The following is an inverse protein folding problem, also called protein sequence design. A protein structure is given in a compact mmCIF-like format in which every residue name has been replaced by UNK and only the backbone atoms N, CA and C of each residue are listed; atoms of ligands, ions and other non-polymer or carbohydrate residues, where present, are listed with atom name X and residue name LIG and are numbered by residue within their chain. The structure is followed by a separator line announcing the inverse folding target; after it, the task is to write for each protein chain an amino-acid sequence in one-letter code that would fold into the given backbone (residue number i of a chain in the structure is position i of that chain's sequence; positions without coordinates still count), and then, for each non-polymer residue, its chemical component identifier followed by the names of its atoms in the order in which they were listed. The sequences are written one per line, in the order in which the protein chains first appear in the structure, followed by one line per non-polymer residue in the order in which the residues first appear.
data_IF_714215829993
#
_entry.id   IF_714215829993
#
_cell.length_a   1.000
_cell.length_b   1.000
_cell.length_c   1.000
_cell.angle_alpha   90.00
_cell.angle_beta   90.00
_cell.angle_gamma   90.00
#
_symmetry.space_group_name_H-M   'P 1'
#
loop_
_entity.id
_entity.type
_entity.pdbx_description
1 polymer ?
#
# COMPACT_ATOMS: atom_id res chain seq x y z
N UNK A 1 -16.56 -24.92 -3.60
CA UNK A 1 -16.76 -23.28 -3.29
C UNK A 1 -17.31 -22.89 -1.86
N UNK A 2 -16.94 -21.97 -1.64
CA UNK A 2 -17.25 -21.40 -0.08
C UNK A 2 -18.48 -20.31 -0.04
N UNK A 3 -19.05 -20.71 1.10
CA UNK A 3 -20.19 -19.14 1.29
C UNK A 3 -19.81 -18.56 2.83
N UNK A 4 -20.40 -17.46 3.44
CA UNK A 4 -20.56 -17.01 4.12
C UNK A 4 -21.45 -17.65 4.91
N UNK A 5 -21.22 -18.02 6.27
CA UNK A 5 -22.40 -18.12 7.30
C UNK A 5 -22.39 -16.54 8.31
N UNK A 6 -23.66 -16.24 8.02
CA UNK A 6 -23.45 -14.81 8.38
C UNK A 6 -23.93 -15.36 9.94
N UNK A 7 -24.42 -15.56 10.55
CA UNK A 7 -24.94 -16.00 11.99
C UNK A 7 -23.87 -16.43 12.51
N UNK A 8 -22.52 -16.63 12.17
CA UNK A 8 -21.49 -16.83 12.88
C UNK A 8 -19.91 -15.82 12.37
N UNK A 9 -20.71 -14.75 11.97
CA UNK A 9 -19.49 -13.79 11.08
C UNK A 9 -19.81 -12.49 11.75
N UNK A 10 -18.92 -11.85 11.73
CA UNK A 10 -19.58 -10.39 13.05
C UNK A 10 -18.16 -9.39 12.88
N UNK A 11 -18.31 -8.08 12.43
CA UNK A 11 -17.17 -7.35 12.95
C UNK A 11 -16.79 -7.52 13.97
N UNK A 12 -15.45 -6.69 14.36
CA UNK A 12 -14.93 -7.06 15.75
C UNK A 12 -15.08 -5.37 16.07
N UNK A 13 -15.11 -5.15 16.10
CA UNK A 13 -15.67 -2.96 16.79
C UNK A 13 -14.55 -2.71 18.02
N UNK A 14 -14.20 -3.12 18.23
CA UNK A 14 -13.07 -3.06 19.32
C UNK A 14 -12.10 -2.51 18.38
N UNK A 15 -11.97 -3.38 16.88
CA UNK A 15 -10.36 -3.25 16.53
C UNK A 15 -10.49 -1.82 15.45
N UNK A 16 -11.68 -1.66 15.15
CA UNK A 16 -11.90 0.42 14.55
C UNK A 16 -11.26 0.73 15.11
N UNK A 17 -10.27 1.52 13.80
CA UNK A 17 -9.64 2.83 14.17
C UNK A 17 -9.77 3.76 12.89
N UNK A 18 -10.02 4.86 13.62
CA UNK A 18 -10.45 5.92 12.31
C UNK A 18 -8.75 6.89 12.22
N UNK A 19 -8.65 7.18 11.20
CA UNK A 19 -7.87 8.13 10.65
C UNK A 19 -7.85 9.08 9.76
N UNK A 20 -7.48 10.47 9.58
CA UNK A 20 -7.86 11.45 8.67
C UNK A 20 -8.50 11.06 7.04
N UNK A 21 -7.61 10.13 6.65
CA UNK A 21 -7.71 9.66 5.07
C UNK A 21 -7.89 7.99 5.06
N UNK A 22 -8.27 7.30 6.22
CA UNK A 22 -8.85 5.77 6.10
C UNK A 22 -9.46 5.01 7.45
N UNK A 23 -10.29 4.21 7.37
CA UNK A 23 -10.36 3.43 8.35
C UNK A 23 -10.03 2.55 8.25
N UNK A 24 -9.74 1.63 9.48
CA UNK A 24 -9.49 -0.02 9.57
C UNK A 24 -9.99 -0.66 9.89
N UNK A 25 -10.87 -1.98 10.08
CA UNK A 25 -11.59 -2.57 10.74
C UNK A 25 -11.49 -4.30 10.63
N UNK A 26 -11.32 -4.80 11.76
CA UNK A 26 -11.09 -6.58 11.41
C UNK A 26 -12.47 -7.28 11.58
N UNK A 27 -12.78 -8.02 10.81
CA UNK A 27 -14.30 -9.17 10.87
C UNK A 27 -13.73 -10.53 11.06
N UNK A 28 -14.60 -11.13 11.58
CA UNK A 28 -14.64 -12.32 12.08
C UNK A 28 -15.66 -12.87 11.15
N UNK A 29 -14.99 -13.77 9.80
CA UNK A 29 -15.55 -14.44 9.10
C UNK A 29 -15.84 -16.36 8.98
N UNK A 30 -16.92 -16.52 9.06
CA UNK A 30 -17.10 -18.01 8.96
C UNK A 30 -17.54 -18.33 7.73
N UNK A 31 -16.83 -19.51 7.22
CA UNK A 31 -17.00 -19.89 5.58
C UNK A 31 -16.88 -21.06 5.85
N UNK A 32 -17.96 -21.59 5.22
CA UNK A 32 -18.40 -23.42 5.00
C UNK A 32 -18.60 -23.67 3.70
N UNK A 33 -18.25 -25.02 3.54
CA UNK A 33 -18.77 -25.31 1.96
C UNK A 33 -18.49 -27.23 1.92
N UNK A 34 -19.60 -27.51 1.77
CA UNK A 34 -19.96 -28.94 1.35
C UNK A 34 -18.89 -29.96 1.12
N UNK A 35 -18.14 -28.92 0.11
CA UNK A 35 -16.57 -30.01 -0.76
C UNK A 35 -15.76 -29.00 -0.74
N UNK A 36 -14.91 -28.80 0.49
CA UNK A 36 -13.59 -28.44 0.54
C UNK A 36 -12.66 -28.59 -0.58
N UNK A 37 -11.69 -28.07 -0.86
CA UNK A 37 -10.73 -27.91 -1.77
C UNK A 37 -9.14 -29.10 -1.44
N UNK A 38 -8.97 -29.55 -1.68
CA UNK A 38 -7.49 -30.20 -1.03
C UNK A 38 -6.71 -29.23 -0.31
N UNK A 39 -6.48 -28.03 -0.66
CA UNK A 39 -5.92 -27.38 0.05
C UNK A 39 -6.09 -26.52 1.57
N UNK A 40 -7.23 -26.44 1.34
CA UNK A 40 -8.31 -26.34 2.41
C UNK A 40 -7.83 -27.65 3.45
N UNK A 41 -8.20 -29.14 3.24
CA UNK A 41 -8.04 -30.17 4.33
C UNK A 41 -6.81 -30.53 4.53
N UNK A 42 -5.66 -30.14 3.64
CA UNK A 42 -4.68 -30.29 4.49
C UNK A 42 -3.95 -29.50 5.56
N UNK A 43 -4.78 -28.17 5.63
CA UNK A 43 -3.90 -27.47 6.72
C UNK A 43 -5.43 -26.69 7.65
N UNK A 44 -6.43 -27.16 7.47
CA UNK A 44 -7.50 -27.17 8.53
C UNK A 44 -8.30 -28.39 9.26
N UNK A 45 -8.23 -28.29 10.45
CA UNK A 45 -8.65 -30.02 10.75
C UNK A 45 -9.88 -30.10 10.75
N UNK A 46 -10.91 -29.27 10.25
CA UNK A 46 -12.25 -28.94 9.85
C UNK A 46 -12.44 -28.10 8.58
N UNK A 47 -12.03 -28.99 7.56
CA UNK A 47 -12.20 -28.34 6.05
C UNK A 47 -13.68 -27.27 5.88
N UNK A 48 -14.82 -28.16 6.38
CA UNK A 48 -16.43 -28.03 6.08
C UNK A 48 -16.69 -26.88 6.57
N UNK A 49 -15.71 -25.97 7.94
CA UNK A 49 -15.87 -24.46 8.18
C UNK A 49 -14.89 -24.07 8.64
N UNK A 50 -14.65 -23.47 8.32
CA UNK A 50 -13.01 -22.15 8.39
C UNK A 50 -13.70 -20.74 8.95
N UNK A 51 -13.13 -20.35 10.13
CA UNK A 51 -13.32 -19.29 10.59
C UNK A 51 -12.16 -18.50 10.62
N UNK A 52 -11.58 -16.66 9.98
CA UNK A 52 -10.83 -15.97 9.78
C UNK A 52 -11.00 -14.75 10.43
N UNK A 53 -9.93 -14.04 10.57
CA UNK A 53 -10.43 -12.98 11.05
C UNK A 53 -9.56 -12.31 9.41
N UNK A 54 -10.38 -11.32 9.58
CA UNK A 54 -9.84 -11.04 7.97
C UNK A 54 -10.03 -9.40 8.25
N UNK A 55 -8.71 -8.52 7.75
CA UNK A 55 -9.03 -7.14 7.93
C UNK A 55 -9.11 -6.44 6.41
N UNK A 56 -9.97 -5.22 6.84
CA UNK A 56 -10.60 -4.43 5.90
C UNK A 56 -10.02 -3.14 6.52
N UNK A 57 -9.49 -2.69 5.36
CA UNK A 57 -9.05 -1.26 5.14
C UNK A 57 -10.19 -0.12 4.02
N UNK A 58 -10.88 0.57 4.36
CA UNK A 58 -11.00 1.91 3.54
C UNK A 58 -10.24 3.51 3.53
N UNK A 59 -9.88 3.21 2.34
CA UNK A 59 -9.27 4.80 2.11
C UNK A 59 -9.65 5.59 1.29
N UNK A 60 -9.40 6.97 2.19
CA UNK A 60 -9.98 7.82 0.57
C UNK A 60 -9.29 7.91 -0.42
N UNK A 61 -9.65 8.05 -1.67
CA UNK A 61 -9.30 8.02 -2.83
C UNK A 61 -8.57 9.89 -3.05
N UNK A 62 -7.07 9.23 -3.82
CA UNK A 62 -6.30 10.61 -3.76
C UNK A 62 -6.93 11.42 -4.15
N UNK A 63 -6.79 13.07 -4.03
CA UNK A 63 -7.23 14.46 -4.80
C UNK A 63 -7.01 13.87 -6.43
N UNK A 64 -7.85 14.53 -6.93
CA UNK A 64 -7.73 15.01 -8.35
C UNK A 64 -6.44 15.36 -8.75
N UNK A 65 -6.27 15.00 -10.82
CA UNK A 65 -4.89 15.51 -11.22
C UNK A 65 -3.81 15.33 -11.18
N UNK A 66 -4.14 13.70 -10.44
CA UNK A 66 -2.71 12.49 -10.62
C UNK A 66 -3.17 11.95 -12.68
N UNK A 67 -2.08 11.98 -12.82
CA UNK A 67 -1.71 11.19 -14.31
C UNK A 67 -1.10 10.06 -14.42
N UNK A 68 -2.03 9.02 -14.21
CA UNK A 68 -1.40 7.51 -14.23
C UNK A 68 -0.15 7.53 -15.54
N UNK A 69 0.90 7.21 -15.14
CA UNK A 69 1.98 6.55 -16.20
C UNK A 69 1.99 5.18 -16.81
N UNK A 70 1.64 4.76 -18.13
CA UNK A 70 1.96 3.73 -18.66
C UNK A 70 3.13 3.34 -18.17
N UNK A 71 3.06 1.48 -18.23
CA UNK A 71 4.32 0.97 -17.83
C UNK A 71 4.89 0.67 -19.42
N UNK A 72 6.60 0.75 -19.15
CA UNK A 72 7.32 0.30 -20.04
C UNK A 72 8.43 -0.77 -19.45
N UNK A 73 8.08 -1.68 -20.12
CA UNK A 73 9.01 -3.02 -19.54
C UNK A 73 10.60 -2.80 -19.20
N UNK A 74 11.14 -1.78 -19.37
CA UNK A 74 12.48 -1.42 -19.46
C UNK A 74 13.15 -0.59 -18.47
N UNK A 75 11.69 0.42 -17.57
CA UNK A 75 11.28 1.20 -16.92
C UNK A 75 12.34 -0.07 -15.44
N UNK A 76 11.90 -1.21 -15.25
CA UNK A 76 11.63 -2.08 -14.05
C UNK A 76 11.03 -1.40 -13.23
N UNK A 77 10.00 -0.69 -13.45
CA UNK A 77 8.83 -0.24 -12.24
C UNK A 77 8.29 -1.88 -11.83
N UNK A 78 7.50 -1.15 -10.50
CA UNK A 78 6.10 -2.26 -9.89
C UNK A 78 5.22 -1.79 -11.26
N UNK A 79 4.60 -2.94 -11.32
CA UNK A 79 3.36 -2.41 -12.16
C UNK A 79 1.80 -2.68 -11.50
N UNK A 80 1.11 -1.57 -11.99
CA UNK A 80 -0.46 -2.53 -11.90
C UNK A 80 -1.65 -2.92 -13.26
N UNK A 81 -1.43 -3.85 -13.32
CA UNK A 81 -2.24 -4.37 -14.47
C UNK A 81 -3.82 -4.59 -13.81
N UNK A 82 -4.75 -4.27 -15.17
CA UNK A 82 -5.99 -4.14 -15.36
C UNK A 82 -6.37 -4.32 -16.65
N UNK A 83 -7.52 -4.40 -16.40
CA UNK A 83 -8.72 -4.54 -17.90
C UNK A 83 -9.60 -3.26 -18.35
N UNK A 84 -9.21 -2.83 -19.22
CA UNK A 84 -10.46 -1.36 -19.11
C UNK A 84 -11.46 -1.85 -20.39
N UNK A 85 -12.34 -2.13 -20.07
CA UNK A 85 -13.74 -2.81 -20.82
C UNK A 85 -14.08 -1.45 -21.51
N UNK A 86 -14.21 -0.55 -21.41
CA UNK A 86 -14.64 0.94 -22.21
C UNK A 86 -13.39 0.67 -23.22
N UNK A 87 -12.49 0.21 -23.13
CA UNK A 87 -11.28 0.23 -24.58
C UNK A 87 -12.01 0.41 -25.63
N UNK A 88 -12.25 1.31 -26.83
CA UNK A 88 -12.28 0.86 -28.09
C UNK A 88 -11.61 -1.10 -28.15
N UNK A 89 -12.51 -1.58 -29.66
CA UNK A 89 -12.37 -2.84 -30.13
C UNK A 89 -10.93 -2.98 -30.65
N UNK A 90 -10.83 -2.25 -31.49
CA UNK A 90 -9.67 -1.99 -31.85
C UNK A 90 -8.01 -2.08 -31.41
N UNK A 91 -8.26 -1.93 -29.78
CA UNK A 91 -7.46 -1.52 -29.29
C UNK A 91 -7.36 -2.23 -27.99
N UNK A 92 -5.74 -2.46 -27.74
CA UNK A 92 -5.60 -3.34 -26.01
C UNK A 92 -6.60 -3.23 -24.82
N UNK A 93 -7.58 -4.46 -24.47
CA UNK A 93 -7.94 -3.99 -23.02
C UNK A 93 -7.12 -4.04 -22.62
N UNK A 94 -5.80 -4.69 -21.87
CA UNK A 94 -5.41 -4.87 -21.05
C UNK A 94 -4.43 -3.66 -20.90
N UNK A 95 -4.33 -3.13 -19.64
CA UNK A 95 -3.45 -1.84 -19.35
C UNK A 95 -2.73 -2.20 -18.07
N UNK A 96 -1.34 -1.76 -18.42
CA UNK A 96 -0.43 -1.57 -16.96
C UNK A 96 0.11 -0.30 -16.90
N UNK A 97 -0.25 -0.19 -15.73
CA UNK A 97 -0.10 1.26 -14.99
C UNK A 97 1.44 1.27 -13.83
N UNK A 98 2.63 2.11 -13.78
CA UNK A 98 3.76 1.75 -13.29
C UNK A 98 3.31 2.85 -12.09
N UNK A 99 3.77 2.28 -11.14
CA UNK A 99 3.44 2.59 -9.20
C UNK A 99 4.59 3.49 -9.28
N UNK A 100 4.17 4.53 -9.04
CA UNK A 100 5.07 5.63 -8.35
C UNK A 100 4.09 6.83 -7.73
N UNK A 101 5.51 7.30 -7.00
CA UNK A 101 4.82 8.52 -6.03
C UNK A 101 4.84 9.85 -6.87
N UNK A 102 3.81 10.53 -6.50
CA UNK A 102 3.23 11.90 -6.99
C UNK A 102 4.87 12.68 -6.62
N UNK A 103 5.86 13.15 -7.18
CA UNK A 103 6.62 13.84 -7.47
C UNK A 103 6.34 14.92 -7.97
N UNK A 104 6.23 16.54 -7.51
CA UNK A 104 6.22 17.60 -8.24
C UNK A 104 6.80 18.63 -7.84
N UNK A 105 7.97 19.55 -8.72
CA UNK A 105 8.98 20.21 -8.69
C UNK A 105 7.83 21.42 -8.10
N UNK A 106 8.44 22.33 -6.88
CA UNK A 106 7.65 23.93 -6.53
C UNK A 106 7.41 25.01 -8.08
N UNK A 107 8.85 24.16 -8.47
CA UNK A 107 9.05 24.69 -9.76
C UNK A 107 8.67 24.08 -11.03
N UNK A 108 7.38 23.89 -11.72
CA UNK A 108 7.50 22.83 -12.35
C UNK A 108 8.64 23.07 -14.08
N UNK A 109 8.62 24.70 -14.35
CA UNK A 109 9.55 24.92 -15.23
C UNK A 109 11.46 24.80 -14.89
N UNK A 110 11.59 24.47 -14.25
CA UNK A 110 12.43 24.69 -13.45
C UNK A 110 13.37 23.21 -13.66
N UNK A 111 14.22 23.36 -14.37
CA UNK A 111 15.53 21.94 -14.59
C UNK A 111 15.58 21.13 -13.34
N UNK A 112 16.14 21.84 -12.17
CA UNK A 112 16.34 21.12 -10.59
C UNK A 112 15.52 21.77 -9.40
N UNK A 113 15.28 21.41 -8.23
CA UNK A 113 14.76 22.45 -7.21
C UNK A 113 14.13 21.82 -6.61
N UNK A 114 13.34 22.14 -5.55
CA UNK A 114 12.53 21.59 -4.03
C UNK A 114 11.35 20.71 -4.41
N UNK A 115 10.64 19.95 -3.96
CA UNK A 115 9.70 19.11 -4.34
C UNK A 115 7.94 19.74 -3.49
N UNK A 116 7.33 19.90 -4.25
CA UNK A 116 6.09 20.38 -3.02
C UNK A 116 5.58 19.64 -2.14
N UNK A 117 5.78 18.08 -2.52
CA UNK A 117 5.73 17.20 -1.25
C UNK A 117 6.86 16.15 -1.19
N UNK A 118 7.94 16.07 -0.26
CA UNK A 118 8.75 14.63 -0.80
C UNK A 118 8.33 13.24 -0.27
N UNK A 119 9.16 12.59 -0.61
CA UNK A 119 9.33 10.89 -0.23
C UNK A 119 9.28 11.07 1.04
N UNK A 120 8.49 10.33 2.14
CA UNK A 120 9.16 10.55 3.71
C UNK A 120 8.86 8.77 3.97
N UNK A 121 9.74 7.82 4.22
CA UNK A 121 9.51 6.59 4.65
C UNK A 121 10.19 6.71 6.04
N UNK A 122 9.00 6.01 6.93
CA UNK A 122 9.02 6.10 8.47
C UNK A 122 9.23 4.49 8.82
N UNK A 123 10.56 4.41 9.76
CA UNK A 123 10.86 3.48 10.54
C UNK A 123 10.24 2.92 11.75
N UNK A 124 9.41 1.84 11.73
CA UNK A 124 8.91 1.55 13.20
C UNK A 124 9.48 1.76 14.24
N UNK A 125 9.30 2.80 15.75
CA UNK A 125 10.03 2.54 16.55
C UNK A 125 10.49 1.54 17.25
N UNK A 126 9.35 0.35 16.79
CA UNK A 126 10.57 -1.13 17.82
C UNK A 126 11.84 -1.37 17.57
N UNK A 127 11.77 -0.83 16.15
CA UNK A 127 13.38 -1.39 15.36
C UNK A 127 14.42 -1.16 16.17
N UNK A 128 15.25 -2.14 17.01
CA UNK A 128 16.24 -2.03 17.40
C UNK A 128 17.46 -0.91 17.19
N UNK A 129 17.89 -0.63 18.10
CA UNK A 129 18.70 0.97 17.74
C UNK A 129 19.95 0.61 16.79
N UNK A 130 20.43 -0.14 16.65
CA UNK A 130 21.84 -0.66 15.99
C UNK A 130 21.25 -0.49 14.69
N UNK A 131 20.10 -1.11 14.06
CA UNK A 131 19.80 -1.50 13.39
C UNK A 131 18.74 -0.35 12.21
N UNK A 132 18.18 0.14 13.28
CA UNK A 132 17.23 1.71 12.61
C UNK A 132 18.11 2.92 12.67
N UNK A 133 18.83 2.43 13.36
CA UNK A 133 20.68 3.76 12.63
C UNK A 133 20.89 3.41 11.29
N UNK A 134 21.40 1.95 11.13
CA UNK A 134 21.88 1.35 9.45
C UNK A 134 20.79 1.81 8.56
N UNK A 135 19.43 1.23 8.85
CA UNK A 135 18.55 1.51 7.69
C UNK A 135 18.19 2.73 7.79
N UNK A 136 17.90 3.99 8.40
CA UNK A 136 17.97 5.64 8.49
C UNK A 136 19.20 6.00 7.93
N UNK A 137 20.33 5.61 7.83
CA UNK A 137 21.37 5.75 6.90
C UNK A 137 21.56 5.68 5.55
N UNK A 138 21.25 4.12 5.45
CA UNK A 138 21.27 3.29 4.42
C UNK A 138 20.22 4.00 3.40
N UNK A 139 18.84 3.82 3.80
CA UNK A 139 17.89 4.68 3.36
C UNK A 139 18.01 6.27 2.99
N UNK A 140 18.29 6.92 3.72
CA UNK A 140 18.87 8.47 3.28
C UNK A 140 19.74 8.27 1.93
N UNK A 141 20.68 7.36 1.90
CA UNK A 141 21.69 7.31 0.54
C UNK A 141 20.75 7.68 -0.58
N UNK A 142 19.37 6.98 -0.95
CA UNK A 142 18.18 7.30 -1.96
C UNK A 142 17.89 8.69 -2.58
N UNK A 143 18.64 9.94 -1.64
CA UNK A 143 18.36 11.46 -0.93
C UNK A 143 18.77 12.45 -2.43
N UNK A 144 20.26 11.46 -2.72
CA UNK A 144 21.27 11.88 -3.75
C UNK A 144 21.01 11.27 -5.01
N UNK A 145 20.51 10.31 -5.04
CA UNK A 145 19.72 9.71 -6.45
C UNK A 145 18.64 10.73 -7.05
N UNK A 146 17.83 10.90 -6.10
CA UNK A 146 16.53 12.09 -6.33
C UNK A 146 17.36 13.48 -6.59
N UNK A 147 18.52 14.37 -6.17
CA UNK A 147 19.02 15.45 -5.84
C UNK A 147 19.87 15.13 -7.58
N UNK A 148 20.24 14.18 -8.25
CA UNK A 148 21.34 13.51 -9.35
C UNK A 148 19.87 13.87 -10.43
N UNK A 149 18.57 13.60 -10.40
CA UNK A 149 17.46 13.79 -11.30
C UNK A 149 16.62 15.19 -11.33
N UNK A 150 17.03 15.80 -10.01
CA UNK A 150 16.65 17.55 -10.22
C UNK A 150 15.65 17.71 -8.90
N UNK A 151 15.26 16.44 -7.97
CA UNK A 151 14.43 16.40 -7.24
C UNK A 151 15.09 16.64 -5.74
N UNK A 152 15.14 18.23 -5.32
CA UNK A 152 16.03 18.44 -4.04
C UNK A 152 15.09 18.40 -3.28
N UNK A 153 15.73 17.76 -1.85
CA UNK A 153 14.95 17.02 -0.70
C UNK A 153 13.46 16.48 -0.99
N UNK A 154 14.29 15.63 -2.19
CA UNK A 154 12.18 14.72 -2.38
C UNK A 154 12.19 13.85 -1.92
N UNK A 155 13.43 12.94 -0.99
CA UNK A 155 13.11 11.72 -0.25
C UNK A 155 14.08 11.80 1.00
N UNK A 156 13.50 11.00 1.99
CA UNK A 156 14.28 10.71 3.32
C UNK A 156 13.23 9.88 4.14
N UNK A 157 14.54 8.77 5.35
CA UNK A 157 14.02 7.92 6.09
C UNK A 157 13.89 8.58 7.15
N UNK A 158 12.83 8.59 8.34
CA UNK A 158 12.61 8.61 9.52
C UNK A 158 12.34 7.97 10.32
N UNK A 159 12.57 8.14 11.45
CA UNK A 159 11.37 7.39 12.58
C UNK A 159 10.42 7.73 12.91
N UNK A 160 9.05 6.73 12.75
CA UNK A 160 7.80 6.87 12.51
C UNK A 160 7.33 8.15 14.52
N UNK A 161 6.93 8.98 14.11
CA UNK A 161 6.63 10.39 14.87
C UNK A 161 5.78 9.44 16.00
N UNK A 162 6.28 10.02 17.14
CA UNK A 162 5.36 9.51 18.80
C UNK A 162 4.12 9.88 18.44
N UNK A 163 2.57 9.02 18.49
CA UNK A 163 1.70 8.56 18.46
C UNK A 163 1.38 8.22 17.31
N UNK A 164 2.28 8.54 16.26
CA UNK A 164 1.67 7.89 14.96
C UNK A 164 1.17 6.60 14.98
N UNK A 165 0.08 5.84 14.24
CA UNK A 165 -0.18 4.62 13.92
C UNK A 165 0.59 3.93 12.59
N UNK A 166 0.84 2.70 12.43
CA UNK A 166 1.53 2.02 10.99
C UNK A 166 0.34 1.86 10.13
N UNK A 167 -0.97 2.02 10.75
CA UNK A 167 -2.15 1.76 9.28
C UNK A 167 -2.73 2.82 9.16
N UNK A 168 -1.81 4.28 10.09
CA UNK A 168 -2.82 5.55 8.78
C UNK A 168 -1.94 5.99 7.97
N UNK A 169 -2.66 5.95 6.69
CA UNK A 169 -1.56 5.64 5.52
C UNK A 169 -1.21 7.04 4.85
N UNK A 170 -1.18 8.04 5.76
CA UNK A 170 -0.91 9.65 5.72
C UNK A 170 1.22 8.92 5.53
N UNK A 171 1.79 7.53 6.63
CA UNK A 171 2.48 6.91 7.13
C UNK A 171 2.97 6.31 6.02
N UNK A 172 4.08 5.98 5.01
CA UNK A 172 4.57 4.80 4.58
C UNK A 172 5.42 4.49 5.77
N UNK A 173 5.54 3.15 6.46
CA UNK A 173 6.10 2.91 7.46
C UNK A 173 6.66 1.46 6.78
N UNK A 174 7.93 1.34 7.31
CA UNK A 174 8.40 0.33 7.09
C UNK A 174 9.21 -0.13 8.45
N UNK A 175 8.40 -1.45 8.50
CA UNK A 175 8.22 -2.38 9.83
C UNK A 175 9.14 -3.66 9.31
#
# INVERSE_FOLDING_TARGET
SFSIAADRSAPITESALAFPENVEIDALLTLTSASPGAEVRAVTPAPGSVTLTVHHSFAALPPEGYEPREADDRSGAITLDFYDMATPLDAPVRRSLALRHRLERVDPSAQSGPVVEPIVYYLDRGTPPLIRDALIEGGNWWAEAFAAAGYEDAFRVELLPEGAHPLDIRYNVIQ
#
